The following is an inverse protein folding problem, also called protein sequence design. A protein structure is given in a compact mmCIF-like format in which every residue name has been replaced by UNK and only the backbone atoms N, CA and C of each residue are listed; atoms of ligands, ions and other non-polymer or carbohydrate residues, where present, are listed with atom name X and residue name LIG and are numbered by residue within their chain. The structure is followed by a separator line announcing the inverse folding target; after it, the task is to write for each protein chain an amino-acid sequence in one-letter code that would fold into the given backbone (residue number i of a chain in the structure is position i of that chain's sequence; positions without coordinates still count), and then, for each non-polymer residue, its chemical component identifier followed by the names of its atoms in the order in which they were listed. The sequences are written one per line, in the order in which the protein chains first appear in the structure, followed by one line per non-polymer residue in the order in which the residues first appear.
data_IF_105216603983
#
_entry.id   IF_105216603983
#
_cell.length_a   1.000
_cell.length_b   1.000
_cell.length_c   1.000
_cell.angle_alpha   90.00
_cell.angle_beta   90.00
_cell.angle_gamma   90.00
#
_symmetry.space_group_name_H-M   'P 1'
#
loop_
_entity.id
_entity.type
_entity.pdbx_description
1 polymer ?
#
# COMPACT_ATOMS: atom_id res chain seq x y z
N UNK A 1 -10.02 14.55 -81.11
CA UNK A 1 -9.56 14.52 -79.63
C UNK A 1 -8.87 13.53 -79.32
N UNK A 2 -7.86 12.37 -79.58
CA UNK A 2 -6.65 12.41 -78.95
C UNK A 2 -6.79 12.25 -77.37
N UNK A 3 -6.42 11.14 -76.90
CA UNK A 3 -5.09 10.35 -76.78
C UNK A 3 -5.33 9.22 -76.73
N UNK A 4 -3.93 8.18 -77.20
CA UNK A 4 -3.54 7.17 -77.26
C UNK A 4 -2.11 7.03 -75.71
N UNK A 5 -2.21 5.77 -75.53
CA UNK A 5 -0.86 5.23 -74.97
C UNK A 5 -1.26 3.92 -74.19
N UNK A 6 -0.68 2.88 -74.60
CA UNK A 6 0.29 2.16 -74.66
C UNK A 6 0.34 1.97 -73.70
N UNK A 7 1.09 1.24 -72.58
CA UNK A 7 1.60 -0.38 -72.06
C UNK A 7 1.46 -1.43 -71.43
N UNK A 8 1.69 -2.39 -72.09
CA UNK A 8 1.76 -3.90 -71.25
C UNK A 8 2.81 -3.78 -70.37
N UNK A 9 2.81 -4.64 -69.10
CA UNK A 9 3.42 -4.97 -68.32
C UNK A 9 3.68 -6.57 -67.73
N UNK A 10 4.88 -7.17 -67.96
CA UNK A 10 4.92 -8.82 -68.07
C UNK A 10 4.59 -9.40 -66.48
N UNK A 11 4.23 -10.66 -66.62
CA UNK A 11 4.31 -11.58 -65.51
C UNK A 11 5.79 -11.37 -64.37
N UNK A 12 6.13 -11.73 -62.98
CA UNK A 12 6.84 -12.72 -63.41
C UNK A 12 6.34 -12.90 -61.70
N UNK A 13 6.03 -14.78 -61.19
CA UNK A 13 5.88 -15.44 -60.56
C UNK A 13 7.24 -15.87 -59.68
N UNK A 14 7.55 -15.67 -58.58
CA UNK A 14 7.91 -15.96 -57.67
C UNK A 14 8.01 -16.43 -56.09
N UNK A 15 8.01 -17.68 -55.77
CA UNK A 15 7.54 -18.08 -54.39
C UNK A 15 8.64 -17.97 -53.44
N UNK A 16 8.35 -17.92 -52.60
CA UNK A 16 9.73 -17.17 -51.71
C UNK A 16 8.68 -16.77 -49.86
N UNK A 17 8.68 -17.87 -49.22
CA UNK A 17 8.73 -18.45 -48.17
C UNK A 17 8.64 -17.14 -46.90
N UNK A 18 7.60 -16.62 -46.71
CA UNK A 18 7.06 -15.64 -45.18
C UNK A 18 7.73 -16.71 -44.22
N UNK A 19 8.85 -16.32 -43.63
CA UNK A 19 9.26 -16.54 -42.93
C UNK A 19 8.99 -15.55 -41.68
N UNK A 20 7.70 -15.86 -40.81
CA UNK A 20 7.19 -15.23 -39.60
C UNK A 20 8.32 -15.14 -38.32
N UNK A 21 9.57 -14.54 -38.57
CA UNK A 21 10.27 -14.12 -37.57
C UNK A 21 8.77 -13.85 -36.11
N UNK A 22 8.69 -14.84 -35.58
CA UNK A 22 7.80 -14.28 -34.22
C UNK A 22 9.30 -13.69 -33.22
N UNK A 23 9.02 -12.20 -32.91
CA UNK A 23 10.19 -11.82 -32.10
C UNK A 23 9.05 -12.19 -31.03
N UNK A 24 9.98 -12.93 -30.03
CA UNK A 24 9.43 -13.24 -28.63
C UNK A 24 10.41 -11.76 -28.08
N UNK A 25 9.22 -11.32 -27.70
CA UNK A 25 9.57 -9.54 -26.53
C UNK A 25 9.66 -11.17 -25.50
N UNK A 26 11.25 -10.88 -25.09
CA UNK A 26 10.76 -11.51 -23.72
C UNK A 26 10.53 -10.62 -23.03
N UNK A 27 9.59 -10.77 -22.19
CA UNK A 27 8.98 -9.47 -20.78
C UNK A 27 10.56 -10.03 -19.68
N UNK A 28 10.75 -8.73 -19.22
CA UNK A 28 11.58 -8.43 -17.97
C UNK A 28 10.63 -8.93 -16.74
N UNK A 29 10.07 -10.44 -16.45
CA UNK A 29 10.39 -10.72 -15.54
C UNK A 29 11.25 -10.02 -14.01
N UNK A 30 10.80 -8.76 -13.68
CA UNK A 30 11.56 -8.54 -12.92
C UNK A 30 10.55 -7.67 -11.79
N UNK A 31 9.07 -8.47 -11.41
CA UNK A 31 8.35 -7.06 -10.38
C UNK A 31 9.03 -7.79 -9.32
N UNK A 32 10.27 -7.19 -8.73
CA UNK A 32 10.71 -7.96 -7.81
C UNK A 32 9.86 -6.90 -7.17
N UNK A 33 9.02 -7.75 -6.03
CA UNK A 33 7.86 -7.06 -4.71
C UNK A 33 8.72 -6.20 -4.24
N UNK A 34 8.07 -5.00 -4.32
CA UNK A 34 8.62 -4.17 -3.09
C UNK A 34 8.32 -3.69 -2.23
N UNK A 35 8.80 -4.42 -1.30
CA UNK A 35 8.78 -4.59 0.20
C UNK A 35 9.06 -2.91 0.87
N UNK A 36 8.08 -2.62 1.66
CA UNK A 36 7.62 -1.54 1.84
C UNK A 36 8.63 -1.09 2.87
N UNK A 37 9.99 -0.07 2.61
CA UNK A 37 11.47 0.29 3.59
C UNK A 37 10.61 0.71 5.14
N UNK A 38 11.38 0.32 5.91
CA UNK A 38 10.64 0.26 7.38
C UNK A 38 10.63 1.68 7.52
N UNK A 39 9.62 2.33 7.97
CA UNK A 39 9.41 3.89 8.65
C UNK A 39 9.40 3.83 10.16
N UNK A 40 9.41 5.50 10.54
CA UNK A 40 9.40 5.86 11.58
C UNK A 40 8.46 7.11 11.30
N UNK A 41 7.59 7.52 12.21
CA UNK A 41 6.27 8.56 12.13
C UNK A 41 6.14 8.76 13.63
N UNK A 42 6.84 10.29 13.75
CA UNK A 42 6.72 10.78 15.25
C UNK A 42 4.86 11.54 15.15
N UNK A 43 4.38 11.57 16.01
CA UNK A 43 3.13 12.30 16.21
C UNK A 43 2.36 12.47 17.29
N UNK A 44 1.39 12.73 17.81
CA UNK A 44 0.57 12.82 18.75
C UNK A 44 -0.38 12.11 19.08
N UNK A 45 -0.94 11.46 20.40
CA UNK A 45 -1.78 10.49 20.75
C UNK A 45 -3.07 11.11 20.57
N UNK A 46 -4.16 10.22 20.58
CA UNK A 46 -5.49 11.27 20.81
C UNK A 46 -6.01 12.08 19.98
N UNK A 47 -6.85 12.75 20.51
CA UNK A 47 -7.71 13.87 19.75
C UNK A 47 -8.97 13.81 20.28
N UNK A 48 -9.91 14.76 20.04
CA UNK A 48 -10.93 15.03 20.61
C UNK A 48 -12.49 14.21 19.59
N UNK A 49 -11.92 13.06 18.42
CA UNK A 49 -12.96 12.03 17.94
C UNK A 49 -13.09 11.07 18.76
N UNK A 50 -13.92 11.15 19.19
CA UNK A 50 -14.77 9.37 20.60
C UNK A 50 -14.92 8.39 18.99
N UNK A 51 -13.81 7.54 18.78
CA UNK A 51 -14.04 5.96 18.00
C UNK A 51 -14.70 5.31 18.16
N UNK A 52 -15.60 5.24 19.15
CA UNK A 52 -16.57 4.80 20.07
C UNK A 52 -15.83 3.07 20.73
N UNK A 53 -15.27 2.38 19.70
CA UNK A 53 -14.34 1.00 20.85
C UNK A 53 -12.81 1.48 20.87
N UNK A 54 -12.27 2.24 20.44
CA UNK A 54 -11.05 2.32 20.45
C UNK A 54 -10.28 3.41 20.79
N UNK A 55 -11.14 4.42 21.40
CA UNK A 55 -10.77 5.74 22.50
C UNK A 55 -10.75 6.69 21.31
N UNK A 56 -10.23 8.09 22.03
CA UNK A 56 -10.07 9.28 21.01
C UNK A 56 -8.92 9.39 20.04
N UNK A 57 -8.98 9.56 19.16
CA UNK A 57 -8.61 9.65 17.72
C UNK A 57 -8.45 11.07 17.43
N UNK A 58 -7.82 11.58 16.29
CA UNK A 58 -7.67 12.68 15.45
C UNK A 58 -8.38 12.42 14.35
N UNK A 59 -8.90 14.29 14.10
CA UNK A 59 -9.84 13.75 12.69
C UNK A 59 -9.47 13.45 11.54
N UNK A 60 -8.16 13.72 11.68
CA UNK A 60 -7.30 12.61 10.09
C UNK A 60 -6.49 11.65 10.62
N UNK A 61 -5.81 10.85 9.84
CA UNK A 61 -5.21 9.76 9.83
C UNK A 61 -3.72 9.91 10.61
N UNK A 62 -2.85 9.37 11.44
CA UNK A 62 -1.87 9.71 11.65
C UNK A 62 -0.83 9.10 10.65
N UNK A 63 -1.13 7.90 10.10
CA UNK A 63 -0.59 7.53 8.82
C UNK A 63 -1.45 7.11 7.43
N UNK A 64 -1.14 7.11 6.59
CA UNK A 64 -1.38 6.51 5.76
C UNK A 64 -0.60 5.19 4.57
N UNK A 65 -1.07 3.55 4.69
CA UNK A 65 -0.31 2.82 3.94
C UNK A 65 -1.18 2.64 2.86
N UNK A 66 -0.58 2.91 1.38
CA UNK A 66 -1.23 2.21 0.22
C UNK A 66 0.29 1.13 -0.34
N UNK A 67 -0.85 0.12 -0.06
CA UNK A 67 -0.26 -1.32 -0.49
C UNK A 67 -0.61 -1.94 -2.14
N UNK A 68 -0.08 -1.41 -3.18
CA UNK A 68 -0.24 -2.13 -4.56
C UNK A 68 -0.23 -3.18 -4.83
N UNK A 69 0.18 -4.53 -3.71
CA UNK A 69 0.14 -5.73 -3.90
C UNK A 69 0.32 -6.28 -2.17
N UNK A 70 -0.25 -7.44 -2.03
CA UNK A 70 -0.26 -8.16 -0.72
C UNK A 70 1.16 -8.12 -0.12
N UNK A 71 1.17 -8.32 1.11
CA UNK A 71 2.50 -8.15 2.11
C UNK A 71 2.47 -8.95 3.10
N UNK A 72 3.05 -9.87 3.15
CA UNK A 72 3.57 -11.20 3.73
C UNK A 72 3.60 -11.07 5.29
N UNK A 73 4.44 -9.73 5.48
CA UNK A 73 4.98 -9.49 6.98
C UNK A 73 5.02 -8.00 7.12
N UNK A 74 4.06 -7.34 7.58
CA UNK A 74 3.97 -6.19 7.70
C UNK A 74 3.69 -6.36 9.26
N UNK A 75 4.80 -5.43 10.14
CA UNK A 75 4.31 -4.98 11.33
C UNK A 75 4.00 -3.22 11.96
N UNK A 76 3.34 -3.07 12.61
CA UNK A 76 3.10 -1.80 13.17
C UNK A 76 3.34 -1.81 14.28
N UNK A 77 3.57 -0.78 15.03
CA UNK A 77 4.27 -0.82 16.82
C UNK A 77 4.14 0.74 17.10
N UNK A 78 3.18 1.16 17.84
CA UNK A 78 3.16 2.22 18.47
C UNK A 78 3.89 2.52 20.23
N UNK A 79 4.70 3.14 20.06
CA UNK A 79 6.01 3.30 21.16
C UNK A 79 5.58 4.54 22.11
N UNK A 80 5.28 5.11 22.93
CA UNK A 80 5.06 6.03 23.88
C UNK A 80 5.53 6.13 25.38
N UNK A 81 5.63 6.85 25.92
CA UNK A 81 6.20 6.69 27.23
C UNK A 81 4.79 7.53 28.32
N UNK A 82 4.11 8.18 27.78
CA UNK A 82 3.18 8.65 28.43
C UNK A 82 1.51 8.04 27.87
N UNK A 83 0.77 8.32 29.05
CA UNK A 83 -0.86 7.74 28.20
C UNK A 83 -1.65 6.49 28.33
N UNK A 84 -1.82 6.29 27.56
CA UNK A 84 -3.13 4.70 27.31
C UNK A 84 -3.07 4.76 25.72
N UNK A 85 -2.19 4.54 24.72
CA UNK A 85 -1.98 4.83 23.47
C UNK A 85 -3.21 3.63 22.82
N UNK A 86 -3.93 3.82 21.82
CA UNK A 86 -4.77 3.00 21.26
C UNK A 86 -4.09 3.17 19.86
N UNK A 87 -4.05 1.96 19.01
CA UNK A 87 -4.25 1.79 17.31
C UNK A 87 -5.11 1.00 16.91
N UNK A 88 -5.72 2.18 15.79
CA UNK A 88 -6.79 1.66 15.47
C UNK A 88 -6.56 2.00 13.47
N UNK A 89 -6.59 0.95 13.22
CA UNK A 89 -6.50 0.28 11.91
C UNK A 89 -7.60 0.50 10.72
N UNK A 90 -7.76 1.42 9.92
CA UNK A 90 -9.37 0.94 8.94
C UNK A 90 -8.32 0.66 7.34
N UNK A 91 -9.22 -0.54 7.31
CA UNK A 91 -8.42 -1.33 5.71
C UNK A 91 -9.20 -1.21 5.11
N UNK A 92 -8.80 -1.69 3.81
CA UNK A 92 -9.49 -1.67 2.67
C UNK A 92 -10.64 -2.57 2.27
N UNK A 93 -11.50 -3.06 3.09
CA UNK A 93 -12.49 -3.91 2.87
C UNK A 93 -13.95 -3.15 3.76
N UNK A 94 -15.13 -3.59 3.44
CA UNK A 94 -16.00 -3.15 4.30
C UNK A 94 -15.67 -3.48 5.69
N UNK A 95 -15.96 -2.73 6.50
CA UNK A 95 -15.84 -2.79 8.08
C UNK A 95 -14.36 -3.39 8.31
N UNK A 96 -13.47 -3.57 7.43
CA UNK A 96 -12.24 -3.32 7.91
C UNK A 96 -11.86 -2.31 8.78
N UNK A 97 -11.84 -3.08 10.33
CA UNK A 97 -11.54 -2.19 11.44
C UNK A 97 -10.90 -2.59 12.72
N UNK A 98 -9.63 -2.74 13.32
CA UNK A 98 -8.99 -3.37 13.59
C UNK A 98 -8.52 -2.39 14.97
N UNK A 99 -8.91 -2.87 16.02
CA UNK A 99 -8.50 -2.03 17.36
C UNK A 99 -7.88 -2.39 18.66
N UNK A 100 -6.72 -1.99 18.95
CA UNK A 100 -5.56 -2.46 19.57
C UNK A 100 -5.48 -1.61 20.82
N UNK A 101 -5.76 -1.42 22.07
CA UNK A 101 -5.42 -0.76 23.26
C UNK A 101 -4.15 -1.66 24.00
N UNK A 102 -3.27 -0.73 24.15
CA UNK A 102 -1.91 -0.87 24.82
C UNK A 102 -1.37 0.05 26.13
N UNK A 103 -0.59 -0.07 26.23
CA UNK A 103 0.01 0.96 27.74
C UNK A 103 0.99 1.32 27.33
N UNK A 104 1.48 2.78 28.05
CA UNK A 104 3.01 2.95 27.57
C UNK A 104 3.77 2.51 28.24
N UNK A 105 4.42 1.58 27.80
CA UNK A 105 5.60 0.90 28.59
C UNK A 105 5.84 -0.17 27.25
N UNK A 106 7.54 -0.19 27.40
CA UNK A 106 7.84 -1.56 26.43
C UNK A 106 6.80 -2.99 27.08
N UNK A 107 7.07 -3.86 25.53
CA UNK A 107 6.16 -4.82 25.64
C UNK A 107 4.53 -4.74 26.03
N UNK A 108 4.22 -3.47 26.21
CA UNK A 108 2.07 -3.73 26.16
C UNK A 108 1.79 -2.66 25.31
N UNK A 109 2.85 -1.76 24.71
CA UNK A 109 2.76 -1.33 23.54
C UNK A 109 1.76 -1.99 22.46
N UNK A 110 0.76 -1.12 22.03
CA UNK A 110 -0.42 -1.17 20.62
C UNK A 110 0.47 -2.05 19.66
N UNK A 111 0.06 -2.94 19.06
CA UNK A 111 0.76 -3.56 17.92
C UNK A 111 0.57 -4.50 16.96
N UNK A 112 0.13 -4.37 15.88
CA UNK A 112 -0.36 -5.42 14.48
C UNK A 112 0.76 -5.66 13.87
N UNK A 113 0.92 -7.33 13.45
CA UNK A 113 1.46 -7.98 12.51
C UNK A 113 0.76 -8.85 12.09
N UNK A 114 1.33 -9.02 10.81
CA UNK A 114 0.42 -10.25 9.98
C UNK A 114 1.08 -10.09 7.97
N UNK A 115 -0.15 -10.82 7.79
CA UNK A 115 -0.56 -10.12 6.32
C UNK A 115 -1.15 -9.52 5.88
N UNK A 116 -1.10 -8.84 5.21
CA UNK A 116 -1.48 -7.51 4.87
C UNK A 116 -2.20 -7.36 2.99
N UNK A 117 -3.51 -7.28 2.77
CA UNK A 117 -3.72 -7.69 1.41
C UNK A 117 -3.87 -6.09 0.77
N UNK A 118 -4.08 -6.00 -0.35
CA UNK A 118 -3.65 -4.67 -1.15
C UNK A 118 -4.52 -3.74 -0.88
N UNK A 119 -4.20 -2.53 -1.31
CA UNK A 119 -5.35 -1.57 -0.63
C UNK A 119 -4.89 0.00 0.15
N UNK A 120 -5.77 0.57 0.50
CA UNK A 120 -5.75 1.65 1.38
C UNK A 120 -6.25 1.52 2.76
N UNK A 121 -5.18 1.95 3.27
CA UNK A 121 -5.19 1.35 5.13
C UNK A 121 -4.77 2.63 5.97
N UNK A 122 -5.67 3.49 6.70
CA UNK A 122 -5.61 4.38 7.53
C UNK A 122 -5.26 3.82 8.86
N UNK A 123 -3.82 4.61 9.42
CA UNK A 123 -3.46 4.37 10.43
C UNK A 123 -3.82 5.57 11.48
N UNK A 124 -4.20 5.23 12.52
CA UNK A 124 -4.96 6.33 13.80
C UNK A 124 -4.12 5.89 15.21
N UNK A 125 -3.36 6.94 15.79
CA UNK A 125 -2.71 6.43 16.87
C UNK A 125 -3.64 7.54 17.82
N UNK A 126 -4.58 6.82 18.95
CA UNK A 126 -5.30 7.02 19.65
C UNK A 126 -5.00 7.04 21.41
N UNK A 127 -5.75 7.44 22.26
CA UNK A 127 -5.81 7.70 23.67
C UNK A 127 -7.22 6.92 23.85
N UNK A 128 -6.79 6.18 24.83
CA UNK A 128 -7.95 5.85 25.78
C UNK A 128 -8.71 7.30 26.16
N UNK A 129 -8.78 7.73 26.70
CA UNK A 129 -9.01 9.18 27.29
C UNK A 129 -8.92 10.80 26.55
N UNK A 130 -8.09 9.94 25.36
CA UNK A 130 -7.76 11.43 24.32
C UNK A 130 -6.65 12.35 24.50
N UNK A 131 -5.69 11.89 25.86
CA UNK A 131 -4.59 12.74 25.76
C UNK A 131 -3.46 12.87 25.29
N UNK A 132 -3.15 14.12 24.96
CA UNK A 132 -2.40 14.50 23.73
C UNK A 132 -0.87 13.95 24.55
N UNK A 133 -0.35 12.71 23.85
CA UNK A 133 1.08 12.46 24.25
C UNK A 133 2.09 12.63 22.91
N UNK A 134 3.38 12.71 23.24
CA UNK A 134 4.22 12.18 21.74
C UNK A 134 4.34 10.58 21.92
N UNK A 135 4.05 10.32 20.34
CA UNK A 135 4.75 9.01 20.03
C UNK A 135 5.79 8.64 19.14
N UNK A 136 5.99 7.66 18.84
CA UNK A 136 6.33 6.69 17.42
C UNK A 136 6.09 5.87 16.82
N UNK A 137 5.68 6.07 15.61
CA UNK A 137 5.18 4.99 15.29
C UNK A 137 5.66 4.26 14.25
N UNK A 138 6.46 2.82 14.40
CA UNK A 138 7.43 1.99 13.57
C UNK A 138 6.49 0.98 12.82
N UNK A 139 6.85 1.56 11.48
CA UNK A 139 6.23 0.37 10.27
C UNK A 139 7.43 -0.69 9.72
N UNK A 140 7.77 -2.09 10.03
CA UNK A 140 8.66 -2.98 9.47
C UNK A 140 7.83 -4.02 8.48
N UNK A 141 8.53 -4.19 7.58
CA UNK A 141 8.51 -5.48 6.71
C UNK A 141 9.88 -6.40 6.41
N UNK A 142 9.16 -7.83 6.04
CA UNK A 142 10.44 -8.69 6.04
C UNK A 142 10.55 -8.78 5.08
#
# INVERSE_FOLDING_TARGET
MAFNSIFPFKSLSFGGIITIIFLFNLIPSNSIAQIPKNQEIKGTTGGNNNSGDCGYIGNQPSHIINLSQQVYSLNIVVETNQGKPTLLVVGPGNNDRFCILGEASPGKYPKMGGVWAAGKYLIYVGDIQGNQNPFTLKITTQ
#
